data_IF_550934318222
#
_entry.id   IF_550934318222
#
_cell.length_a   1.000
_cell.length_b   1.000
_cell.length_c   1.000
_cell.angle_alpha   90.00
_cell.angle_beta   90.00
_cell.angle_gamma   90.00
#
_symmetry.space_group_name_H-M   'P 1'
#
loop_
_entity.id
_entity.type
_entity.pdbx_description
1 polymer ?
#
# COMPACT_ATOMS: atom_id res chain seq x y z
N UNK A 1 41.05 18.16 22.01
CA UNK A 1 40.15 18.07 21.05
C UNK A 1 39.55 16.30 20.90
N UNK A 2 38.64 16.04 21.21
CA UNK A 2 38.31 14.77 21.93
C UNK A 2 37.12 14.79 20.72
N UNK A 3 37.55 13.48 19.31
CA UNK A 3 36.47 13.32 18.37
C UNK A 3 35.98 11.80 19.52
N UNK A 4 34.52 12.76 19.34
CA UNK A 4 33.59 11.32 19.86
C UNK A 4 32.97 10.97 18.28
N UNK A 5 33.51 10.08 17.95
CA UNK A 5 33.07 9.18 17.06
C UNK A 5 31.64 8.34 17.43
N UNK A 6 30.92 8.63 16.39
CA UNK A 6 29.48 7.99 16.84
C UNK A 6 29.44 6.85 16.31
N UNK A 7 29.03 5.26 17.11
CA UNK A 7 29.25 4.11 16.47
C UNK A 7 28.16 3.96 15.60
N UNK A 8 28.37 3.37 13.79
CA UNK A 8 27.46 3.75 12.49
C UNK A 8 26.49 2.82 13.48
N UNK A 9 25.25 3.46 12.84
CA UNK A 9 24.23 2.47 13.17
C UNK A 9 23.37 0.95 13.02
N UNK A 10 23.70 0.19 13.95
CA UNK A 10 23.75 -0.77 13.65
C UNK A 10 22.42 -1.07 13.70
N UNK A 11 21.79 -1.93 12.55
CA UNK A 11 19.93 -2.34 12.32
C UNK A 11 19.31 -2.42 11.19
N UNK A 12 18.24 -1.96 10.48
CA UNK A 12 17.50 -2.09 9.44
C UNK A 12 18.40 -1.76 7.72
N UNK A 13 19.35 -0.53 8.24
CA UNK A 13 20.50 0.33 6.95
C UNK A 13 21.28 -1.00 6.76
N UNK A 14 21.89 -1.98 7.03
CA UNK A 14 22.69 -2.77 7.40
C UNK A 14 21.83 -3.76 6.63
N UNK A 15 20.69 -4.81 6.48
CA UNK A 15 20.41 -5.58 6.07
C UNK A 15 19.57 -5.17 4.91
N UNK A 16 19.61 -4.23 4.36
CA UNK A 16 18.56 -3.33 3.35
C UNK A 16 20.22 -3.33 2.47
N UNK A 17 21.01 -2.67 2.79
CA UNK A 17 22.15 -2.49 1.38
C UNK A 17 22.17 -4.10 1.45
N UNK A 18 22.16 -5.16 2.20
CA UNK A 18 22.57 -6.46 1.67
C UNK A 18 21.62 -7.27 0.42
N UNK A 19 20.12 -6.83 1.16
CA UNK A 19 19.22 -6.73 0.51
C UNK A 19 19.34 -6.60 -1.09
N UNK A 20 19.85 -5.19 -1.61
CA UNK A 20 20.18 -4.49 -2.74
C UNK A 20 21.43 -5.30 -3.27
N UNK A 21 22.84 -5.45 -2.54
CA UNK A 21 23.68 -5.79 -3.32
C UNK A 21 23.20 -7.12 -3.51
N UNK A 22 22.22 -8.53 -2.90
CA UNK A 22 21.98 -9.22 -3.61
C UNK A 22 21.28 -9.52 -4.49
N UNK A 23 20.20 -8.61 -4.87
CA UNK A 23 19.10 -8.34 -5.63
C UNK A 23 19.79 -7.84 -6.92
N UNK A 24 21.35 -7.18 -6.73
CA UNK A 24 21.83 -6.59 -7.95
C UNK A 24 22.37 -7.39 -8.59
N UNK A 25 23.24 -8.47 -7.94
CA UNK A 25 24.21 -9.71 -8.25
C UNK A 25 23.13 -10.70 -8.80
N UNK A 26 21.37 -11.00 -8.17
CA UNK A 26 20.72 -11.34 -9.16
C UNK A 26 20.47 -11.22 -10.38
N UNK A 27 20.40 -9.53 -10.25
CA UNK A 27 19.93 -9.06 -11.84
C UNK A 27 20.96 -9.23 -12.63
N UNK A 28 22.34 -9.32 -12.31
CA UNK A 28 23.64 -9.13 -13.25
C UNK A 28 23.71 -10.90 -13.47
N UNK A 29 22.69 -11.48 -12.88
CA UNK A 29 23.07 -12.89 -13.77
C UNK A 29 23.64 -14.36 -12.84
N UNK A 30 24.50 -13.85 -11.73
CA UNK A 30 25.22 -14.15 -10.52
C UNK A 30 24.98 -15.40 -10.41
N UNK A 31 23.62 -15.43 -10.25
CA UNK A 31 22.57 -16.56 -9.46
C UNK A 31 21.21 -16.29 -11.16
N UNK A 32 21.06 -17.66 -11.78
CA UNK A 32 20.06 -17.88 -12.36
C UNK A 32 18.76 -17.99 -11.88
N UNK A 33 17.44 -17.64 -12.66
CA UNK A 33 16.49 -18.16 -12.51
C UNK A 33 15.98 -20.07 -11.69
N UNK A 34 15.95 -19.92 -10.45
CA UNK A 34 15.50 -21.29 -10.04
C UNK A 34 16.49 -21.51 -9.41
N UNK A 35 18.51 -21.01 -9.52
CA UNK A 35 19.18 -21.38 -8.68
C UNK A 35 18.97 -20.89 -7.31
N UNK A 36 19.87 -22.09 -6.76
CA UNK A 36 20.37 -21.87 -4.93
C UNK A 36 21.04 -21.04 -4.42
N UNK A 37 20.45 -19.93 -3.67
CA UNK A 37 21.58 -18.66 -2.90
C UNK A 37 22.55 -19.94 -2.33
N UNK A 38 23.66 -19.16 -2.10
CA UNK A 38 24.39 -19.52 -1.21
C UNK A 38 23.75 -19.41 0.64
N UNK A 39 24.52 -20.65 1.25
CA UNK A 39 23.95 -20.43 2.41
C UNK A 39 23.81 -19.20 3.33
N UNK A 40 23.52 -18.74 4.05
CA UNK A 40 23.46 -17.81 5.19
C UNK A 40 24.56 -17.34 6.20
N UNK A 41 25.43 -18.43 6.00
CA UNK A 41 26.80 -18.86 6.44
C UNK A 41 27.74 -17.97 5.63
N UNK A 42 27.05 -18.50 4.24
CA UNK A 42 28.44 -18.44 3.29
C UNK A 42 28.10 -16.38 3.00
N UNK A 43 27.40 -16.82 2.88
CA UNK A 43 27.08 -15.11 2.20
C UNK A 43 27.36 -14.13 3.90
N UNK A 44 27.43 -14.42 5.12
CA UNK A 44 27.98 -14.13 6.35
C UNK A 44 29.08 -13.82 5.79
N UNK A 45 30.16 -15.03 5.26
CA UNK A 45 31.57 -14.43 5.35
C UNK A 45 31.75 -14.07 4.10
N UNK A 46 30.65 -14.19 2.85
CA UNK A 46 31.34 -13.38 1.89
C UNK A 46 31.03 -11.61 2.17
N UNK A 47 29.86 -11.69 2.92
CA UNK A 47 29.70 -10.01 3.08
C UNK A 47 30.53 -9.15 4.11
N UNK A 48 31.40 -9.78 4.90
CA UNK A 48 31.68 -9.92 6.33
C UNK A 48 30.55 -9.26 7.51
N UNK A 49 29.51 -10.01 7.08
CA UNK A 49 27.93 -9.63 8.66
C UNK A 49 27.48 -10.95 9.14
N UNK A 50 26.72 -10.03 10.30
CA UNK A 50 26.33 -11.39 10.78
C UNK A 50 25.23 -12.39 10.20
N UNK A 51 25.09 -13.64 10.44
CA UNK A 51 24.02 -14.47 10.09
C UNK A 51 22.55 -13.50 10.12
N UNK A 52 21.97 -13.19 11.44
CA UNK A 52 20.67 -12.36 11.66
C UNK A 52 20.91 -11.30 10.26
N UNK A 53 21.70 -10.34 10.15
CA UNK A 53 21.69 -9.55 8.98
C UNK A 53 21.39 -10.36 7.43
N UNK A 54 22.07 -11.15 7.79
CA UNK A 54 21.86 -12.05 6.44
C UNK A 54 20.36 -12.76 5.96
N UNK A 55 20.06 -13.12 6.86
CA UNK A 55 18.32 -13.94 7.39
C UNK A 55 17.35 -12.48 6.73
N UNK A 56 17.61 -11.45 7.73
CA UNK A 56 16.65 -10.18 7.41
C UNK A 56 17.00 -10.02 6.05
N UNK A 57 17.74 -9.57 4.87
CA UNK A 57 18.28 -9.43 3.89
C UNK A 57 17.23 -10.33 3.01
N UNK A 58 17.78 -11.73 2.95
CA UNK A 58 16.63 -12.94 2.47
C UNK A 58 15.52 -12.92 2.64
N UNK A 59 14.94 -12.68 3.74
CA UNK A 59 13.47 -12.36 3.96
C UNK A 59 12.94 -11.20 3.07
N UNK A 60 13.40 -9.42 2.97
CA UNK A 60 13.43 -9.01 2.45
C UNK A 60 13.40 -9.18 0.75
N UNK A 61 14.10 -10.23 0.53
CA UNK A 61 14.11 -10.58 -0.65
C UNK A 61 13.29 -11.35 -1.18
N UNK A 62 12.48 -12.43 0.00
CA UNK A 62 11.55 -12.80 0.00
C UNK A 62 10.53 -12.32 -0.08
N UNK A 63 9.66 -11.29 0.79
CA UNK A 63 8.74 -10.49 0.64
C UNK A 63 8.66 -9.52 -0.85
N UNK A 64 9.77 -9.44 -1.39
CA UNK A 64 9.65 -8.77 -3.05
C UNK A 64 9.47 -9.70 -3.81
N UNK A 65 9.82 -11.11 -3.58
CA UNK A 65 9.60 -12.04 -4.67
C UNK A 65 10.43 -12.34 -5.40
N UNK A 66 12.03 -11.87 -5.05
CA UNK A 66 13.04 -12.18 -5.63
C UNK A 66 13.45 -13.70 -5.09
N UNK A 67 13.36 -13.91 -4.07
CA UNK A 67 13.98 -15.38 -3.94
C UNK A 67 12.40 -16.07 -3.42
N UNK A 68 12.66 -17.29 -3.20
CA UNK A 68 11.69 -18.35 -2.20
C UNK A 68 12.57 -19.25 -1.48
N UNK A 69 11.92 -19.83 -0.64
CA UNK A 69 12.23 -20.51 0.36
C UNK A 69 11.48 -21.63 0.47
N UNK A 70 12.71 -23.16 0.00
CA UNK A 70 12.17 -24.30 0.24
C UNK A 70 12.38 -24.69 1.30
N UNK A 71 11.37 -25.30 2.50
CA UNK A 71 11.82 -25.85 3.69
C UNK A 71 12.92 -27.14 3.71
N UNK A 72 13.89 -26.94 4.50
CA UNK A 72 15.26 -27.76 4.58
C UNK A 72 16.28 -28.16 3.14
N UNK A 73 15.84 -27.12 2.66
CA UNK A 73 16.19 -26.42 1.22
C UNK A 73 17.54 -25.53 0.87
N UNK A 74 17.05 -24.36 1.43
CA UNK A 74 17.50 -22.92 0.96
C UNK A 74 16.56 -22.00 0.59
N UNK A 75 17.35 -21.26 0.58
CA UNK A 75 16.62 -20.11 -1.05
C UNK A 75 17.19 -19.95 -1.58
N UNK A 76 16.09 -19.81 -2.96
CA UNK A 76 16.44 -20.42 -4.15
C UNK A 76 16.11 -18.55 -5.19
N UNK A 77 16.54 -18.74 -6.43
CA UNK A 77 16.28 -17.23 -6.96
C UNK A 77 14.68 -17.35 -7.58
N UNK A 78 14.04 -16.95 -7.70
CA UNK A 78 12.48 -17.17 -8.13
C UNK A 78 12.80 -17.25 -9.44
N UNK A 79 11.58 -18.54 -10.07
CA UNK A 79 11.66 -18.68 -11.78
C UNK A 79 11.00 -17.77 -12.26
N UNK A 80 10.65 -17.07 -11.57
CA UNK A 80 9.77 -15.80 -12.29
C UNK A 80 9.82 -14.53 -10.83
N UNK A 81 10.80 -13.65 -11.46
CA UNK A 81 11.12 -12.94 -10.54
C UNK A 81 9.94 -11.91 -10.60
N UNK A 82 9.11 -11.58 -9.77
CA UNK A 82 8.09 -10.55 -9.80
C UNK A 82 8.92 -9.34 -9.76
N UNK A 83 9.24 -8.36 -10.49
CA UNK A 83 9.68 -6.97 -10.96
C UNK A 83 9.18 -6.66 -9.67
N UNK A 84 9.70 -6.48 -8.45
CA UNK A 84 9.77 -5.60 -6.82
C UNK A 84 10.17 -4.29 -7.67
N UNK A 85 9.33 -3.77 -7.85
CA UNK A 85 9.10 -2.27 -7.99
C UNK A 85 9.60 -1.64 -6.91
N UNK A 86 10.39 -1.37 -6.59
CA UNK A 86 11.12 -0.64 -5.38
C UNK A 86 10.73 0.98 -5.92
N UNK A 87 9.11 0.98 -5.33
CA UNK A 87 8.89 2.15 -4.89
C UNK A 87 9.91 2.14 -3.90
N UNK A 88 10.49 3.54 -3.72
CA UNK A 88 10.87 4.05 -2.15
C UNK A 88 9.90 4.84 -1.64
N UNK A 89 10.03 4.30 -0.27
CA UNK A 89 8.73 5.26 0.78
C UNK A 89 9.76 6.14 1.16
N UNK A 90 9.70 7.79 0.48
CA UNK A 90 10.54 8.42 1.59
C UNK A 90 9.44 8.59 2.81
N UNK A 91 10.31 9.01 3.53
CA UNK A 91 9.22 9.29 5.02
C UNK A 91 7.88 10.29 4.96
N UNK A 92 7.25 9.80 5.26
CA UNK A 92 5.54 10.34 4.45
C UNK A 92 5.66 11.75 4.61
N UNK A 93 6.18 12.32 4.03
CA UNK A 93 6.12 14.17 3.74
C UNK A 93 4.66 14.09 3.14
N UNK A 94 3.66 15.24 2.67
CA UNK A 94 2.83 15.81 1.91
C UNK A 94 2.78 15.37 0.41
N UNK A 95 3.90 15.82 -0.28
CA UNK A 95 4.46 15.75 -1.58
C UNK A 95 4.13 14.30 -2.00
N UNK A 96 5.14 13.42 -1.43
CA UNK A 96 4.94 12.26 -1.62
C UNK A 96 3.18 11.21 -1.29
N UNK A 97 2.73 12.05 -0.34
CA UNK A 97 0.88 11.70 -0.49
C UNK A 97 0.84 11.98 -1.74
N UNK A 98 1.02 13.33 -2.20
CA UNK A 98 0.50 13.98 -3.47
C UNK A 98 0.93 13.02 -4.50
N UNK A 99 1.98 12.67 -4.78
CA UNK A 99 2.58 12.19 -5.89
C UNK A 99 2.26 10.35 -5.86
N UNK A 100 1.95 9.82 -4.65
CA UNK A 100 1.09 9.02 -4.92
C UNK A 100 -0.47 9.15 -5.62
N UNK A 101 -1.27 10.11 -5.40
CA UNK A 101 -2.32 10.40 -5.93
C UNK A 101 -2.38 10.69 -7.39
N UNK A 102 -1.62 11.70 -7.61
CA UNK A 102 -1.25 11.68 -9.23
C UNK A 102 -1.42 10.27 -10.15
N UNK A 103 -0.45 9.30 -9.37
CA UNK A 103 0.16 8.21 -9.96
C UNK A 103 -1.26 7.10 -10.10
N UNK A 104 -2.50 7.47 -9.05
CA UNK A 104 -3.94 6.66 -8.61
C UNK A 104 -4.93 7.63 -10.16
N UNK A 105 -4.56 8.66 -10.13
CA UNK A 105 -5.75 9.09 -11.32
C UNK A 105 -5.55 8.67 -12.22
N UNK A 106 -4.68 7.96 -13.54
CA UNK A 106 -4.78 7.58 -14.62
C UNK A 106 -5.42 5.91 -14.60
N UNK A 107 -5.13 5.55 -13.22
CA UNK A 107 -5.49 4.13 -13.15
C UNK A 107 -7.03 3.61 -12.88
N UNK A 108 -7.33 4.74 -12.03
CA UNK A 108 -8.78 4.39 -11.05
C UNK A 108 -9.37 5.29 -12.23
N UNK A 109 -9.23 6.36 -12.76
CA UNK A 109 -10.12 6.99 -13.62
C UNK A 109 -10.67 5.70 -14.77
N UNK A 110 -9.68 5.31 -15.33
CA UNK A 110 -9.79 4.19 -16.45
C UNK A 110 -10.74 3.21 -15.89
N UNK A 111 -10.31 2.55 -15.10
CA UNK A 111 -10.72 1.71 -14.35
C UNK A 111 -12.18 1.48 -13.57
N UNK A 112 -12.78 2.90 -13.57
CA UNK A 112 -14.20 3.31 -13.29
C UNK A 112 -14.75 3.32 -14.74
N UNK A 113 -14.38 3.92 -15.43
CA UNK A 113 -14.69 3.90 -16.97
C UNK A 113 -15.47 2.89 -17.88
N UNK A 114 -14.41 1.55 -17.30
CA UNK A 114 -14.84 0.51 -17.70
C UNK A 114 -15.23 -0.38 -17.03
N UNK A 115 -15.74 -0.49 -15.92
CA UNK A 115 -16.22 -0.82 -14.88
C UNK A 115 -17.64 -0.12 -15.12
N UNK A 116 -18.33 0.83 -15.12
CA UNK A 116 -19.77 1.13 -15.86
C UNK A 116 -19.88 0.71 -17.10
N UNK A 117 -18.57 0.42 -18.12
CA UNK A 117 -19.55 -0.76 -19.63
C UNK A 117 -19.22 -2.06 -19.33
N UNK A 118 -18.99 -2.53 -17.83
CA UNK A 118 -18.73 -4.00 -17.86
C UNK A 118 -18.98 -4.81 -16.88
N UNK A 119 -19.18 -4.18 -16.11
CA UNK A 119 -19.57 -4.54 -14.80
C UNK A 119 -20.96 -5.50 -14.75
N UNK A 120 -20.73 -6.79 -14.06
CA UNK A 120 -22.04 -7.57 -13.53
C UNK A 120 -22.92 -7.01 -12.76
N UNK A 121 -24.18 -7.73 -12.47
CA UNK A 121 -25.10 -6.97 -11.62
C UNK A 121 -24.19 -7.63 -10.19
N UNK A 122 -23.65 -8.73 -10.20
CA UNK A 122 -22.84 -9.09 -8.49
C UNK A 122 -21.98 -7.98 -8.66
N UNK A 123 -20.98 -7.42 -9.24
CA UNK A 123 -19.77 -6.65 -9.01
C UNK A 123 -20.82 -5.40 -8.57
N UNK A 124 -21.89 -4.64 -9.36
CA UNK A 124 -22.29 -3.50 -8.84
C UNK A 124 -22.98 -3.36 -7.32
N UNK A 125 -23.43 -4.76 -7.58
CA UNK A 125 -24.04 -5.11 -5.98
C UNK A 125 -21.91 -4.86 -4.38
N UNK A 126 -21.12 -5.75 -5.22
CA UNK A 126 -20.24 -5.39 -3.81
C UNK A 126 -19.92 -3.91 -4.46
N UNK A 127 -19.80 -3.28 -5.39
CA UNK A 127 -19.59 -1.51 -5.50
C UNK A 127 -20.82 -1.25 -4.26
N UNK A 128 -22.04 -1.18 -4.33
CA UNK A 128 -22.69 -0.62 -3.41
C UNK A 128 -22.74 -0.81 -1.68
N UNK A 129 -22.18 -2.55 -1.65
CA UNK A 129 -21.47 -2.83 -0.31
C UNK A 129 -20.62 -1.91 0.45
N UNK A 130 -20.02 -1.89 -0.70
CA UNK A 130 -18.63 -1.04 0.24
C UNK A 130 -18.97 0.37 0.34
N UNK A 131 -19.64 0.98 -0.84
CA UNK A 131 -20.13 2.17 -0.03
C UNK A 131 -20.68 2.17 1.09
N UNK A 132 -21.61 1.27 1.44
CA UNK A 132 -22.38 1.32 2.27
C UNK A 132 -21.28 0.93 4.24
N UNK A 133 -20.53 -0.15 3.68
CA UNK A 133 -19.28 0.22 4.90
C UNK A 133 -18.48 1.21 4.93
N UNK A 134 -18.71 2.41 3.99
CA UNK A 134 -18.06 3.79 4.03
C UNK A 134 -18.84 4.95 4.65
N UNK A 135 -20.19 4.71 4.50
CA UNK A 135 -21.06 5.07 5.16
C UNK A 135 -21.02 5.12 6.90
N UNK A 136 -21.33 3.72 6.56
CA UNK A 136 -21.57 3.18 8.49
C UNK A 136 -19.28 3.52 9.27
N UNK A 137 -18.91 3.47 8.07
CA UNK A 137 -17.89 4.05 9.04
C UNK A 137 -17.82 5.69 9.64
N UNK A 138 -18.03 6.25 9.01
CA UNK A 138 -18.45 7.79 8.93
C UNK A 138 -19.04 7.98 10.03
N UNK A 139 -20.65 7.12 9.98
CA UNK A 139 -21.38 7.23 11.30
C UNK A 139 -20.64 6.73 12.93
N UNK A 140 -19.88 6.12 12.60
CA UNK A 140 -18.92 5.31 13.79
C UNK A 140 -17.88 6.71 14.21
N UNK A 141 -17.57 7.48 13.49
CA UNK A 141 -16.38 8.41 13.61
C UNK A 141 -15.21 7.95 13.76
N UNK A 142 -15.14 6.41 12.49
CA UNK A 142 -13.69 6.18 12.04
C UNK A 142 -13.65 7.07 10.57
N UNK A 143 -12.26 6.87 10.38
CA UNK A 143 -11.53 7.85 9.44
C UNK A 143 -12.22 6.57 7.60
N UNK A 144 -12.47 5.41 7.88
CA UNK A 144 -13.15 4.43 7.01
C UNK A 144 -11.91 4.22 5.76
N UNK A 145 -10.54 4.03 6.20
CA UNK A 145 -9.34 3.99 5.25
C UNK A 145 -9.73 2.56 4.34
N UNK A 146 -9.70 1.83 5.39
CA UNK A 146 -10.17 0.14 4.60
C UNK A 146 -11.13 -0.06 3.58
N UNK A 147 -12.38 1.08 4.30
CA UNK A 147 -13.49 1.05 3.35
C UNK A 147 -13.57 1.69 2.21
N UNK A 148 -12.71 2.40 1.94
CA UNK A 148 -12.13 3.66 1.15
C UNK A 148 -11.70 2.77 0.27
N UNK A 149 -10.36 2.05 0.25
CA UNK A 149 -9.50 0.84 -0.57
C UNK A 149 -10.68 -0.36 -0.56
N UNK A 150 -11.64 -0.83 -0.22
CA UNK A 150 -12.11 -1.87 -0.83
C UNK A 150 -12.95 -1.34 -1.66
N UNK A 151 -13.93 0.00 -1.75
CA UNK A 151 -14.55 0.61 -2.57
C UNK A 151 -13.81 0.66 -4.13
N UNK A 152 -12.54 1.40 -4.07
CA UNK A 152 -11.96 1.82 -4.96
C UNK A 152 -11.43 0.12 -5.45
N UNK A 153 -11.03 -0.41 -5.20
CA UNK A 153 -10.74 -1.96 -5.67
C UNK A 153 -12.52 -2.89 -6.24
N UNK A 154 -13.15 -2.52 -5.60
CA UNK A 154 -14.26 -3.49 -5.68
C UNK A 154 -14.48 -2.64 -7.45
N UNK A 155 -14.79 -1.51 -7.98
CA UNK A 155 -14.22 -0.73 -8.94
C UNK A 155 -13.45 -1.33 -9.89
N UNK A 156 -12.35 -1.32 -9.66
CA UNK A 156 -11.21 -2.04 -10.41
C UNK A 156 -11.22 -3.79 -10.94
N UNK A 157 -12.39 -4.20 -9.66
CA UNK A 157 -12.30 -5.79 -10.65
C UNK A 157 -13.71 -5.28 -11.15
N UNK A 158 -14.74 -4.49 -11.42
CA UNK A 158 -15.85 -4.49 -11.84
C UNK A 158 -15.14 -4.16 -13.38
N UNK A 159 -13.91 -3.44 -13.49
CA UNK A 159 -13.55 -3.19 -14.92
C UNK A 159 -13.36 -4.75 -15.48
N UNK A 160 -13.28 -5.76 -15.02
CA UNK A 160 -13.16 -6.96 -16.03
C UNK A 160 -11.96 -7.24 -16.46
N UNK A 161 -10.60 -6.11 -15.91
CA UNK A 161 -9.07 -7.31 -16.52
C UNK A 161 -8.60 -6.66 -15.18
N UNK A 162 -7.62 -8.33 -15.09
CA UNK A 162 -7.22 -8.13 -13.67
C UNK A 162 -6.13 -7.64 -13.73
N UNK A 163 -5.23 -6.60 -14.89
CA UNK A 163 -4.62 -6.11 -14.41
C UNK A 163 -4.54 -4.71 -13.96
N UNK A 164 -5.21 -4.26 -13.68
CA UNK A 164 -6.09 -3.43 -12.81
C UNK A 164 -5.88 -3.61 -11.13
N UNK A 165 -6.69 -4.56 -10.55
CA UNK A 165 -6.22 -4.84 -9.75
C UNK A 165 -5.19 -5.36 -8.86
N UNK A 166 -3.77 -6.11 -9.87
CA UNK A 166 -2.80 -6.69 -9.82
C UNK A 166 -2.02 -5.05 -9.72
N UNK A 167 -2.39 -4.33 -10.28
CA UNK A 167 -1.33 -3.07 -10.25
C UNK A 167 -1.77 -2.07 -8.72
N UNK A 168 -3.16 -2.27 -8.44
CA UNK A 168 -3.62 -1.68 -7.48
C UNK A 168 -3.06 -2.44 -5.99
N UNK A 169 -3.40 -3.74 -5.91
CA UNK A 169 -2.50 -4.46 -4.82
C UNK A 169 -1.66 -4.41 -5.07
N UNK A 170 -0.54 -4.44 -5.79
CA UNK A 170 0.96 -3.81 -5.94
C UNK A 170 1.31 -2.74 -4.63
N UNK A 171 -0.15 -2.23 -5.26
CA UNK A 171 0.15 -0.18 -5.32
C UNK A 171 -0.07 -0.35 -3.54
N UNK A 172 -1.10 -1.35 -3.13
CA UNK A 172 -2.13 -1.05 -2.00
C UNK A 172 -1.36 -0.48 -1.01
N UNK A 173 0.23 -1.36 -0.58
CA UNK A 173 1.03 -1.05 0.38
C UNK A 173 1.40 0.90 0.97
N UNK A 174 1.54 1.49 -0.41
CA UNK A 174 1.29 2.58 -0.52
C UNK A 174 -0.08 3.50 -0.41
N UNK A 175 -0.59 2.73 -1.45
CA UNK A 175 -2.00 3.51 -1.06
C UNK A 175 -2.62 3.89 0.05
N UNK A 176 -2.52 2.58 0.95
CA UNK A 176 -3.20 2.37 2.66
C UNK A 176 -2.07 3.73 3.43
N UNK A 177 -1.08 3.82 3.02
CA UNK A 177 -0.31 5.15 3.58
C UNK A 177 -0.80 6.80 3.18
N UNK A 178 -1.23 6.52 1.87
CA UNK A 178 -1.71 7.83 1.44
C UNK A 178 -3.10 8.11 1.40
N UNK A 179 -3.67 7.30 1.28
CA UNK A 179 -5.48 7.31 2.20
C UNK A 179 -5.61 7.55 3.33
N UNK A 180 -4.53 6.65 4.31
CA UNK A 180 -4.36 7.41 5.22
C UNK A 180 -4.61 8.47 5.89
N UNK A 181 -3.55 9.17 5.54
CA UNK A 181 -3.32 10.29 5.10
C UNK A 181 -4.70 11.63 4.89
N UNK A 182 -4.99 11.13 4.07
CA UNK A 182 -5.83 12.17 3.20
C UNK A 182 -7.09 11.65 3.87
N UNK A 183 -7.56 10.42 4.34
CA UNK A 183 -8.94 10.15 4.97
C UNK A 183 -8.61 10.79 6.17
N UNK A 184 -7.85 10.36 7.34
CA UNK A 184 -7.13 11.29 8.93
C UNK A 184 -7.67 12.57 8.20
N UNK A 185 -6.95 13.48 7.33
CA UNK A 185 -7.25 14.87 6.99
C UNK A 185 -9.03 15.25 6.65
N UNK A 186 -9.58 14.75 5.96
CA UNK A 186 -11.09 14.71 5.40
C UNK A 186 -11.76 14.61 7.38
N UNK A 187 -11.46 13.34 7.95
CA UNK A 187 -12.04 13.22 9.01
C UNK A 187 -12.13 14.66 10.26
N UNK A 188 -10.91 15.72 9.77
CA UNK A 188 -11.50 16.55 10.81
C UNK A 188 -12.42 17.82 10.46
N UNK A 189 -12.92 17.62 9.53
CA UNK A 189 -13.86 18.50 9.27
C UNK A 189 -15.25 17.84 8.29
N UNK A 190 -16.51 17.89 9.32
CA UNK A 190 -17.46 17.76 9.06
C UNK A 190 -17.79 17.66 7.84
N UNK A 191 -17.71 19.16 6.90
CA UNK A 191 -17.90 19.50 5.51
C UNK A 191 -17.27 18.93 4.59
N UNK A 192 -15.93 18.15 4.99
CA UNK A 192 -14.92 17.07 3.98
C UNK A 192 -15.54 16.00 4.21
N UNK A 193 -16.16 15.37 4.98
CA UNK A 193 -16.41 14.28 5.36
C UNK A 193 -17.71 13.82 4.09
N UNK A 194 -18.73 14.98 4.17
CA UNK A 194 -19.61 15.19 3.34
C UNK A 194 -19.57 14.83 2.05
N UNK A 195 -18.59 15.80 1.51
CA UNK A 195 -18.25 15.88 0.35
C UNK A 195 -17.36 14.88 -0.21
N UNK A 196 -16.85 14.18 0.41
CA UNK A 196 -16.30 12.81 0.19
C UNK A 196 -17.41 11.59 -0.22
N UNK A 197 -18.20 11.64 0.99
CA UNK A 197 -19.50 10.67 0.72
C UNK A 197 -20.28 10.68 -0.37
N UNK A 198 -20.74 12.09 -1.46
CA UNK A 198 -21.23 12.54 -2.08
C UNK A 198 -20.53 12.29 -3.80
N UNK A 199 -19.14 12.42 -3.54
CA UNK A 199 -18.24 12.72 -4.87
C UNK A 199 -18.28 10.49 -4.79
N UNK A 200 -18.26 9.79 -3.87
CA UNK A 200 -17.92 8.57 -3.50
C UNK A 200 -19.70 8.01 -4.46
N UNK A 201 -20.84 8.55 -4.13
CA UNK A 201 -22.29 8.41 -4.60
C UNK A 201 -22.11 8.86 -6.52
N UNK A 202 -21.58 9.80 -6.35
CA UNK A 202 -21.49 10.07 -7.98
C UNK A 202 -20.65 9.54 -8.73
N UNK A 203 -19.79 8.55 -8.11
CA UNK A 203 -18.85 6.95 -8.89
C UNK A 203 -19.97 6.15 -9.07
N UNK A 204 -20.75 5.95 -7.67
CA UNK A 204 -20.88 4.92 -7.77
C UNK A 204 -22.47 4.83 -8.79
N UNK A 205 -23.37 5.80 -9.25
CA UNK A 205 -24.42 6.56 -9.50
C UNK A 205 -24.08 6.04 -10.92
N UNK A 206 -22.78 6.84 -11.71
CA UNK A 206 -22.30 6.61 -12.77
C UNK A 206 -22.26 5.20 -13.03
N UNK A 207 -21.64 4.39 -12.40
CA UNK A 207 -20.95 3.27 -12.67
C UNK A 207 -22.64 2.69 -12.79
N UNK A 208 -23.36 2.54 -12.10
CA UNK A 208 -24.77 1.93 -11.91
C UNK A 208 -25.75 2.36 -13.25
N UNK A 209 -25.11 3.60 -13.88
CA UNK A 209 -26.27 3.91 -14.46
C UNK A 209 -25.31 3.27 -16.35
N UNK A 210 -24.06 2.73 -16.21
CA UNK A 210 -23.10 2.46 -17.17
C UNK A 210 -22.83 3.62 -18.28
N UNK A 211 -22.41 4.67 -17.36
CA UNK A 211 -21.70 6.10 -18.17
C UNK A 211 -20.27 6.13 -18.16
N UNK A 212 -19.66 5.28 -18.77
CA UNK A 212 -17.91 5.16 -18.77
C UNK A 212 -17.22 7.03 -18.34
N UNK A 213 -17.66 8.00 -18.99
CA UNK A 213 -17.64 8.96 -19.22
C UNK A 213 -18.04 9.61 -17.70
N UNK A 214 -18.99 9.97 -17.66
CA UNK A 214 -19.32 10.08 -16.04
C UNK A 214 -18.32 9.57 -15.19
N UNK A 215 -18.40 8.38 -14.96
CA UNK A 215 -17.36 7.21 -14.11
C UNK A 215 -16.34 7.84 -14.07
N UNK A 216 -15.59 8.18 -15.14
CA UNK A 216 -14.25 8.57 -15.15
C UNK A 216 -14.59 10.21 -14.87
N UNK A 217 -15.15 10.78 -15.00
CA UNK A 217 -15.14 12.34 -14.63
C UNK A 217 -15.28 12.29 -13.19
N UNK A 218 -16.35 11.68 -12.70
CA UNK A 218 -16.59 11.55 -11.04
C UNK A 218 -15.16 11.30 -10.15
N UNK A 219 -14.39 10.08 -10.63
CA UNK A 219 -13.36 9.64 -10.11
C UNK A 219 -12.09 10.28 -10.30
N UNK A 220 -12.15 11.30 -11.44
CA UNK A 220 -10.95 12.61 -11.59
C UNK A 220 -11.51 13.73 -10.67
N UNK A 221 -12.62 13.88 -10.70
CA UNK A 221 -13.16 15.15 -9.32
C UNK A 221 -12.63 14.63 -8.46
N UNK A 222 -13.00 13.20 -7.59
CA UNK A 222 -13.03 12.82 -6.68
C UNK A 222 -11.56 13.38 -5.97
N UNK A 223 -10.45 12.73 -7.16
CA UNK A 223 -9.16 12.56 -6.70
C UNK A 223 -8.49 14.06 -6.46
N UNK A 224 -8.98 15.17 -7.53
CA UNK A 224 -8.42 16.16 -7.65
C UNK A 224 -9.05 16.88 -6.14
N UNK A 225 -9.90 16.87 -5.39
CA UNK A 225 -10.98 17.42 -4.42
C UNK A 225 -9.88 16.51 -3.43
N UNK A 226 -9.51 15.44 -3.54
CA UNK A 226 -8.58 14.87 -2.56
C UNK A 226 -7.58 15.38 -1.96
N UNK A 227 -6.92 16.01 -3.32
CA UNK A 227 -5.41 16.73 -3.39
C UNK A 227 -5.53 18.18 -2.81
N UNK A 228 -6.92 18.47 -3.59
CA UNK A 228 -6.86 20.15 -2.99
C UNK A 228 -7.32 20.09 -1.81
N UNK A 229 -8.44 19.54 -0.81
CA UNK A 229 -8.30 19.56 0.65
C UNK A 229 -6.82 18.50 1.29
N UNK A 230 -6.28 17.80 0.84
CA UNK A 230 -5.05 17.86 1.69
C UNK A 230 -3.94 19.37 1.15
N UNK A 231 -3.78 19.84 0.66
CA UNK A 231 -3.16 20.93 0.30
C UNK A 231 -3.67 22.00 1.47
N UNK A 232 -4.60 21.97 2.17
CA UNK A 232 -5.23 22.83 2.96
C UNK A 232 -5.09 22.08 4.64
N UNK A 233 -4.23 21.09 4.72
CA UNK A 233 -3.73 20.21 5.69
C UNK A 233 -3.47 20.67 6.75
N UNK A 234 -3.68 20.73 8.03
CA UNK A 234 -2.97 21.29 9.21
C UNK A 234 -1.52 20.86 8.92
N UNK A 235 -0.49 21.71 9.61
CA UNK A 235 0.74 21.42 9.95
C UNK A 235 1.32 19.88 10.39
N UNK A 236 0.64 19.74 11.56
CA UNK A 236 0.52 18.95 12.41
C UNK A 236 -0.14 17.38 11.63
N UNK A 237 -0.83 17.40 10.68
CA UNK A 237 -1.41 16.26 10.65
C UNK A 237 -0.68 14.80 9.93
N UNK A 238 0.31 15.05 9.65
CA UNK A 238 1.34 13.82 9.92
C UNK A 238 1.52 12.89 11.32
N UNK A 239 1.86 14.15 12.25
CA UNK A 239 1.91 13.61 13.75
C UNK A 239 0.37 13.00 14.43
N UNK A 240 -0.72 13.82 13.63
CA UNK A 240 -1.85 12.97 13.73
C UNK A 240 -2.13 11.44 13.20
N UNK A 241 -1.75 11.66 12.47
CA UNK A 241 -1.52 9.81 11.29
C UNK A 241 -1.13 9.24 12.32
N UNK A 242 0.63 9.48 13.18
CA UNK A 242 1.01 8.73 13.64
C UNK A 242 0.30 8.18 14.89
N UNK A 243 -0.15 8.85 15.61
CA UNK A 243 -0.74 8.70 17.13
C UNK A 243 -1.74 8.07 16.58
N UNK A 244 -3.25 8.16 16.01
CA UNK A 244 -4.07 7.12 15.64
C UNK A 244 -3.27 5.47 15.60
N UNK A 245 -2.11 5.63 14.38
CA UNK A 245 -1.45 4.05 14.54
C UNK A 245 -1.44 3.76 15.21
N UNK A 246 -0.59 4.16 16.31
CA UNK A 246 -0.19 3.75 17.79
C UNK A 246 -1.21 3.61 18.93
N UNK A 247 -2.25 4.12 18.26
CA UNK A 247 -3.38 3.41 19.75
C UNK A 247 -4.16 2.64 18.90
N UNK A 248 -4.16 2.28 17.87
CA UNK A 248 -4.91 0.99 16.62
C UNK A 248 -4.18 0.05 17.19
N UNK A 249 -2.84 -0.41 17.64
CA UNK A 249 -2.13 -1.18 17.98
C UNK A 249 -2.04 -1.57 19.21
N UNK A 250 -2.21 -0.80 19.77
CA UNK A 250 -2.42 -1.00 21.43
C UNK A 250 -3.79 -1.61 21.57
N UNK A 251 -4.60 -1.69 20.82
CA UNK A 251 -6.08 -2.17 21.20
C UNK A 251 -6.67 -3.50 20.73
N UNK A 252 -5.39 -3.74 19.60
CA UNK A 252 -5.17 -5.71 19.42
C UNK A 252 -4.92 -6.23 20.07
N UNK A 253 -4.11 -5.94 21.09
CA UNK A 253 -2.95 -6.59 22.15
C UNK A 253 -3.99 -7.17 23.27
N UNK A 254 -5.00 -6.16 23.66
CA UNK A 254 -5.95 -6.29 24.86
C UNK A 254 -7.00 -7.42 24.90
N UNK A 255 -7.14 -7.69 23.16
CA UNK A 255 -8.25 -8.58 23.15
C UNK A 255 -8.00 -9.69 22.91
N UNK A 256 -6.61 -10.23 22.96
CA UNK A 256 -5.88 -12.10 22.84
C UNK A 256 -6.03 -12.23 24.52
N UNK A 257 -5.68 -11.40 25.43
CA UNK A 257 -5.34 -12.14 26.95
C UNK A 257 -6.51 -12.79 27.77
N UNK A 258 -7.63 -12.54 27.55
CA UNK A 258 -8.86 -12.86 28.01
C UNK A 258 -9.47 -14.30 27.75
N UNK A 259 -8.99 -15.57 27.91
CA UNK A 259 -9.12 -16.76 28.15
C UNK A 259 -8.71 -17.98 28.30
N UNK A 260 -8.25 -18.44 29.53
CA UNK A 260 -7.73 -18.99 30.29
C UNK A 260 -8.19 -18.69 31.93
N UNK A 261 -9.60 -19.44 32.01
CA UNK A 261 -9.79 -20.69 32.75
C UNK A 261 -10.75 -21.46 32.93
#
# INVERSE_FOLDING_TARGET
>A
VSETSEPPSRGPQLSEQVAQRLSDAIQAGEWGRGARLPTEAALGERFGISRSVVREAISMLRNGGLVTSRRGSGSFVAESPTVSLRLAIPDPDLQSVVEVLELRRPLEVEAARLAAERHTPSQLRRIRNAMADIDEAVEAGLSGVDQDLAFHRAIAEAANNSHFTAVLDFYNRFLHQAIRVTRTNESLRDTFMQQVVAEHQAILDAIAAGDGEAAARAVATHLEHAETRLRQAPTDLLERVEAQRGSASMSSTESTGGNSR
#
